data_IF_769752687314
#
_entry.id   IF_769752687314
#
_cell.length_a   1.000
_cell.length_b   1.000
_cell.length_c   1.000
_cell.angle_alpha   90.00
_cell.angle_beta   90.00
_cell.angle_gamma   90.00
#
_symmetry.space_group_name_H-M   'P 1'
#
loop_
_entity.id
_entity.type
_entity.pdbx_description
1 polymer ?
#
# COMPACT_ATOMS: atom_id res chain seq x y z
N UNK A 1 -25.12 3.67 6.10
CA UNK A 1 -24.99 3.23 4.98
C UNK A 1 -23.15 3.26 4.00
N UNK A 2 -22.55 1.97 4.03
CA UNK A 2 -21.05 2.20 3.43
C UNK A 2 -21.42 0.75 2.18
N UNK A 3 -20.13 1.31 1.42
CA UNK A 3 -19.80 0.34 0.16
C UNK A 3 -18.53 0.32 0.25
N UNK A 4 -18.61 -0.96 -0.76
CA UNK A 4 -17.08 -1.45 -0.95
C UNK A 4 -16.94 -0.39 -2.24
N UNK A 5 -15.34 0.06 -2.56
CA UNK A 5 -14.83 0.92 -3.54
C UNK A 5 -15.21 -0.19 -4.90
N UNK A 6 -15.42 -0.23 -5.96
CA UNK A 6 -15.44 -0.16 -7.26
C UNK A 6 -14.07 0.11 -7.74
N UNK A 7 -12.48 -0.15 -7.73
CA UNK A 7 -11.36 0.00 -8.25
C UNK A 7 -11.71 0.48 -9.27
N UNK A 8 -11.90 -0.77 -10.60
CA UNK A 8 -12.26 -0.42 -11.67
C UNK A 8 -12.42 0.70 -12.29
N UNK A 9 -14.39 1.22 -11.79
CA UNK A 9 -14.48 2.23 -12.35
C UNK A 9 -14.13 3.45 -11.69
N UNK A 10 -13.08 3.43 -10.75
CA UNK A 10 -12.31 4.47 -10.29
C UNK A 10 -11.34 4.74 -11.16
N UNK A 11 -10.42 4.12 -11.62
CA UNK A 11 -9.92 4.22 -12.65
C UNK A 11 -9.97 4.70 -14.16
N UNK A 12 -11.45 3.97 -14.20
CA UNK A 12 -11.54 4.25 -15.91
C UNK A 12 -12.47 5.65 -15.93
N UNK A 13 -12.40 6.20 -14.51
CA UNK A 13 -13.45 7.48 -14.79
C UNK A 13 -12.26 8.44 -14.24
N UNK A 14 -10.93 8.13 -13.91
CA UNK A 14 -9.87 8.70 -13.63
C UNK A 14 -9.06 8.84 -15.51
N UNK A 15 -8.82 8.03 -15.88
CA UNK A 15 -8.56 7.66 -17.61
C UNK A 15 -9.73 8.91 -18.27
N UNK A 16 -10.55 8.88 -18.32
CA UNK A 16 -11.39 9.61 -18.91
C UNK A 16 -11.61 11.00 -18.24
N UNK A 17 -11.16 11.38 -17.40
CA UNK A 17 -10.74 12.78 -16.51
C UNK A 17 -9.21 13.33 -16.82
N UNK A 18 -8.21 12.45 -17.81
CA UNK A 18 -6.99 12.85 -17.89
C UNK A 18 -5.73 12.23 -17.11
N UNK A 19 -6.34 11.54 -16.31
CA UNK A 19 -5.40 11.38 -14.96
C UNK A 19 -4.86 9.74 -15.38
N UNK A 20 -3.54 9.54 -15.32
CA UNK A 20 -2.88 8.58 -15.03
C UNK A 20 -3.36 7.21 -13.75
N UNK A 21 -2.86 6.11 -14.30
CA UNK A 21 -2.93 5.39 -12.41
C UNK A 21 -1.42 4.62 -12.20
N UNK A 22 -1.40 4.69 -10.87
CA UNK A 22 -0.11 4.02 -10.58
C UNK A 22 -0.59 2.13 -10.66
N UNK A 23 0.21 1.44 -9.62
CA UNK A 23 -0.41 0.29 -9.63
C UNK A 23 -1.37 -0.10 -8.14
N UNK A 24 -2.47 -0.05 -8.36
CA UNK A 24 -3.71 -0.64 -7.13
C UNK A 24 -2.73 -1.98 -6.21
N UNK A 25 -2.08 -1.53 -4.86
CA UNK A 25 -1.75 -2.28 -3.70
C UNK A 25 -2.90 -2.35 -2.52
N UNK A 26 -2.41 -4.04 -2.44
CA UNK A 26 -3.39 -4.26 -0.79
C UNK A 26 -2.11 -3.38 0.24
N UNK A 27 -3.54 -2.54 1.44
CA UNK A 27 -2.37 -1.52 1.99
C UNK A 27 -0.91 -2.49 3.21
N UNK A 28 -1.88 -3.66 3.47
CA UNK A 28 -0.79 -4.53 4.00
C UNK A 28 0.89 -4.89 3.02
N UNK A 29 0.95 -4.71 2.11
CA UNK A 29 2.08 -4.44 1.36
C UNK A 29 2.67 -3.11 0.93
N UNK A 30 2.00 -2.26 0.51
CA UNK A 30 1.39 -0.67 0.13
C UNK A 30 2.71 -0.28 2.16
N UNK A 31 1.87 -0.37 2.58
CA UNK A 31 3.14 0.00 4.42
C UNK A 31 4.22 -0.28 4.67
N UNK A 32 4.17 -2.13 4.14
CA UNK A 32 5.57 -2.87 4.53
C UNK A 32 6.61 -2.20 3.19
N UNK A 33 6.21 -1.62 2.42
CA UNK A 33 7.34 -0.86 1.32
C UNK A 33 7.73 0.21 1.61
N UNK A 34 7.05 0.85 2.33
CA UNK A 34 6.73 2.35 2.83
C UNK A 34 7.61 2.73 4.54
N UNK A 35 8.08 1.51 4.91
CA UNK A 35 8.64 1.32 6.31
C UNK A 35 7.85 1.14 7.56
N UNK A 36 6.66 0.81 7.48
CA UNK A 36 5.98 0.35 8.26
C UNK A 36 6.43 -0.59 9.35
N UNK A 37 6.87 -1.14 9.20
CA UNK A 37 8.14 -2.14 10.13
C UNK A 37 9.11 -1.34 11.01
N UNK A 38 9.58 0.01 10.66
CA UNK A 38 10.69 0.82 11.49
C UNK A 38 9.84 1.61 12.35
N UNK A 39 8.38 1.40 12.38
CA UNK A 39 7.43 1.95 13.51
C UNK A 39 7.48 0.86 14.44
N UNK A 40 7.39 -0.26 14.04
CA UNK A 40 7.45 -1.44 15.66
C UNK A 40 8.23 -1.30 16.55
N UNK A 41 7.58 -1.80 17.43
CA UNK A 41 8.21 -1.93 19.03
C UNK A 41 9.59 -2.74 18.64
N UNK A 42 10.80 -2.02 18.98
CA UNK A 42 12.18 -3.10 18.61
C UNK A 42 12.20 -4.76 18.81
N UNK A 43 11.93 -4.70 20.32
CA UNK A 43 11.66 -6.32 20.50
C UNK A 43 10.97 -7.09 19.21
N UNK A 44 10.25 -6.76 18.19
CA UNK A 44 9.80 -7.51 16.88
C UNK A 44 10.76 -7.84 15.90
N UNK A 45 11.68 -6.43 16.37
CA UNK A 45 12.53 -6.81 15.06
C UNK A 45 13.80 -7.86 15.43
N UNK A 46 14.03 -7.82 16.88
CA UNK A 46 15.23 -8.32 17.59
C UNK A 46 14.63 -9.76 18.21
N UNK A 47 13.51 -10.01 17.42
CA UNK A 47 12.59 -11.29 18.28
C UNK A 47 12.50 -11.82 19.77
N UNK A 48 12.91 -9.96 20.40
CA UNK A 48 12.56 -10.27 21.71
C UNK A 48 11.05 -10.34 22.57
N UNK A 49 11.15 -10.61 23.95
CA UNK A 49 9.17 -9.86 24.36
C UNK A 49 9.07 -8.85 24.25
N UNK A 50 7.88 -8.80 23.53
CA UNK A 50 7.15 -7.51 23.61
C UNK A 50 6.73 -7.17 25.23
N UNK A 51 6.40 -5.92 25.85
CA UNK A 51 6.16 -5.51 26.97
C UNK A 51 4.81 -5.36 26.88
N UNK A 52 4.38 -5.48 27.85
CA UNK A 52 2.53 -5.29 28.01
C UNK A 52 1.87 -4.00 27.19
N UNK A 53 2.93 -2.62 27.31
CA UNK A 53 2.38 -1.20 26.80
C UNK A 53 2.71 -1.45 25.24
N UNK A 54 3.98 -2.46 24.37
CA UNK A 54 3.94 -2.62 23.52
C UNK A 54 2.93 -3.20 22.84
N UNK A 55 1.96 -4.48 23.16
CA UNK A 55 1.30 -5.26 22.68
C UNK A 55 0.54 -4.44 22.05
N UNK A 56 -0.70 -3.37 22.07
CA UNK A 56 -1.63 -2.28 21.33
C UNK A 56 -1.28 -1.85 20.24
N UNK A 57 -0.04 -1.16 20.29
CA UNK A 57 0.73 -0.94 18.75
C UNK A 57 1.03 -2.11 18.16
N UNK A 58 1.48 -3.14 18.68
CA UNK A 58 2.32 -4.54 17.50
C UNK A 58 0.42 -5.40 17.28
N UNK A 59 -0.79 -4.95 17.81
CA UNK A 59 -1.65 -5.70 17.42
C UNK A 59 -2.52 -4.44 16.62
N UNK A 60 -2.35 -3.42 16.62
CA UNK A 60 -2.85 -2.20 15.33
C UNK A 60 -2.10 -3.10 13.75
N UNK A 61 -0.71 -2.87 14.45
CA UNK A 61 0.34 -3.05 12.91
C UNK A 61 -0.66 -4.48 12.60
N UNK A 62 -0.25 -5.61 13.24
CA UNK A 62 -0.85 -6.70 12.82
C UNK A 62 -2.61 -6.69 12.08
N UNK A 63 -2.62 -5.70 12.31
CA UNK A 63 -4.58 -5.28 11.96
C UNK A 63 -4.18 -4.49 10.59
N UNK A 64 -3.27 -3.75 10.38
CA UNK A 64 -3.04 -3.39 8.96
C UNK A 64 -2.17 -3.99 8.00
N UNK A 65 -1.03 -4.87 8.50
CA UNK A 65 0.18 -5.22 7.49
C UNK A 65 -0.55 -6.70 7.43
N UNK A 66 -1.27 -7.19 8.07
CA UNK A 66 -1.50 -8.96 7.49
C UNK A 66 -2.72 -8.78 6.71
N UNK A 67 -2.61 -10.16 6.16
CA UNK A 67 -4.08 -10.20 5.48
C UNK A 67 -5.09 -11.03 5.96
N UNK A 68 -4.89 -11.13 7.35
CA UNK A 68 -6.25 -11.62 8.38
C UNK A 68 -6.70 -10.33 8.84
N UNK A 69 -6.01 -9.00 8.87
CA UNK A 69 -6.54 -8.25 9.27
C UNK A 69 -7.51 -6.98 8.03
N UNK A 70 -6.84 -5.92 7.75
CA UNK A 70 -7.17 -4.96 6.82
C UNK A 70 -6.29 -4.99 5.74
N UNK A 71 -4.95 -5.92 6.06
CA UNK A 71 -3.72 -6.07 5.07
C UNK A 71 -4.42 -6.16 3.46
N UNK A 72 -5.05 -7.00 2.86
CA UNK A 72 -5.60 -7.77 1.59
C UNK A 72 -7.22 -7.26 0.96
N UNK A 73 -7.77 -6.22 2.33
CA UNK A 73 -9.52 -6.23 2.88
C UNK A 73 -8.84 -4.68 1.98
N UNK A 74 -8.17 -3.55 2.52
CA UNK A 74 -7.76 -2.32 2.25
C UNK A 74 -6.30 -2.10 1.01
N UNK A 75 -7.21 -1.29 -0.03
CA UNK A 75 -6.10 -0.66 -1.30
C UNK A 75 -5.69 0.40 -0.91
N UNK A 76 -4.70 0.27 -1.61
CA UNK A 76 -4.04 2.02 -2.14
C UNK A 76 -4.03 2.47 -3.47
N UNK A 77 -4.65 2.98 -4.21
CA UNK A 77 -4.67 4.04 -5.37
C UNK A 77 -3.87 4.92 -5.21
N UNK A 78 -2.45 5.51 -6.33
CA UNK A 78 -2.29 6.85 -6.45
C UNK A 78 -2.48 6.83 -7.98
N UNK A 79 -3.19 8.07 -8.47
CA UNK A 79 -2.99 8.88 -9.11
C UNK A 79 -2.40 10.18 -9.22
N UNK A 80 -2.30 10.56 -10.50
CA UNK A 80 -1.64 12.04 -10.59
C UNK A 80 -1.66 12.02 -12.55
N UNK A 81 -1.32 13.35 -12.81
CA UNK A 81 -1.37 13.97 -13.92
C UNK A 81 -0.35 14.29 -14.59
N UNK A 82 0.33 14.80 -15.74
CA UNK A 82 1.58 15.45 -16.83
C UNK A 82 2.60 15.12 -16.14
N UNK A 83 3.81 15.63 -17.00
CA UNK A 83 5.21 14.73 -16.94
C UNK A 83 5.83 14.39 -15.71
N UNK A 84 5.90 15.09 -14.28
CA UNK A 84 6.44 14.57 -13.42
C UNK A 84 6.00 13.34 -12.94
N UNK A 85 4.61 13.08 -12.90
CA UNK A 85 3.96 11.84 -12.94
C UNK A 85 4.24 10.76 -13.65
N UNK A 86 4.32 11.34 -15.04
CA UNK A 86 4.24 10.54 -16.27
C UNK A 86 5.95 9.48 -16.54
N UNK A 87 6.76 10.60 -15.97
CA UNK A 87 8.39 9.90 -15.72
C UNK A 87 8.45 9.37 -14.53
N UNK A 88 7.50 9.24 -13.48
CA UNK A 88 7.67 8.51 -12.57
C UNK A 88 6.99 7.04 -12.81
N UNK A 89 6.22 6.89 -13.54
CA UNK A 89 5.41 6.00 -14.17
C UNK A 89 6.46 5.22 -15.20
N UNK A 90 7.12 6.36 -15.97
CA UNK A 90 8.56 5.43 -16.24
C UNK A 90 9.29 4.46 -15.69
N UNK A 91 9.72 5.30 -14.64
CA UNK A 91 10.62 4.88 -13.71
C UNK A 91 10.33 3.37 -12.93
N UNK A 92 8.96 3.08 -12.86
CA UNK A 92 8.46 2.45 -12.03
C UNK A 92 8.65 1.23 -13.30
N UNK A 93 8.67 0.74 -14.72
CA UNK A 93 8.06 -0.09 -15.77
C UNK A 93 9.59 -0.66 -15.93
N UNK A 94 9.57 -1.88 -15.33
CA UNK A 94 10.95 -2.92 -15.95
C UNK A 94 11.05 -2.55 -17.11
N UNK A 95 12.16 -2.55 -17.68
CA UNK A 95 12.90 -2.69 -18.98
C UNK A 95 11.83 -3.46 -19.95
N UNK A 96 11.78 -4.09 -20.88
CA UNK A 96 11.34 -4.80 -21.59
C UNK A 96 12.47 -6.36 -21.65
N UNK A 97 12.16 -7.76 -20.66
CA UNK A 97 12.68 -8.51 -20.99
C UNK A 97 12.89 -8.68 -23.04
N UNK A 98 13.93 -8.89 -23.45
CA UNK A 98 14.13 -9.00 -24.63
C UNK A 98 14.15 -10.51 -24.69
N UNK A 99 13.89 -10.79 -25.89
CA UNK A 99 13.43 -12.30 -26.78
C UNK A 99 14.61 -12.79 -27.32
#
# INVERSE_FOLDING_TARGET
>A
ITAHVNFDDLMAGAGDAGWDRGEVRPLGSFLALHGAFDLLPAAVASGGVLKPDEWATFAAARRLLLPSGMGSDLKVLAQGRGAAWSSFCEMQTPPPIEA
#
